data_IF_078713697197
#
_entry.id   IF_078713697197
#
_cell.length_a   1.000
_cell.length_b   1.000
_cell.length_c   1.000
_cell.angle_alpha   90.00
_cell.angle_beta   90.00
_cell.angle_gamma   90.00
#
_symmetry.space_group_name_H-M   'P 1'
#
loop_
_entity.id
_entity.type
_entity.pdbx_description
1 polymer ?
#
# COMPACT_ATOMS: atom_id res chain seq x y z
N UNK A 1 -9.26 12.95 -12.06
CA UNK A 1 -8.95 11.46 -11.73
C UNK A 1 -9.66 11.49 -10.01
N UNK A 2 -10.79 11.47 -9.96
CA UNK A 2 -11.42 11.68 -8.46
C UNK A 2 -10.32 10.70 -7.40
N UNK A 3 -9.91 11.27 -6.63
CA UNK A 3 -9.28 10.40 -5.43
C UNK A 3 -10.44 8.92 -5.31
N UNK A 4 -10.39 8.33 -5.79
CA UNK A 4 -10.99 6.87 -5.86
C UNK A 4 -11.47 6.43 -3.92
N UNK A 5 -10.23 7.14 -3.39
CA UNK A 5 -10.30 7.46 -1.31
C UNK A 5 -10.06 8.54 -0.89
N UNK A 6 -11.20 8.87 -0.30
CA UNK A 6 -10.59 10.13 0.69
C UNK A 6 -9.70 10.01 1.79
N UNK A 7 -9.78 9.02 2.47
CA UNK A 7 -8.99 8.46 3.62
C UNK A 7 -8.33 7.23 2.93
N UNK A 8 -6.76 7.66 4.21
CA UNK A 8 -5.73 6.36 3.50
C UNK A 8 -6.36 5.19 4.29
N UNK A 9 -7.13 5.12 5.19
CA UNK A 9 -7.71 3.80 5.80
C UNK A 9 -8.89 3.13 4.79
N UNK A 10 -9.41 3.64 3.80
CA UNK A 10 -10.74 3.35 3.06
C UNK A 10 -9.60 2.70 1.86
N UNK A 11 -8.72 3.51 1.44
CA UNK A 11 -7.61 2.87 0.25
C UNK A 11 -7.17 1.40 1.13
N UNK A 12 -6.78 1.31 2.53
CA UNK A 12 -6.26 0.37 3.11
C UNK A 12 -7.14 -1.28 3.34
N UNK A 13 -8.51 -0.31 3.88
CA UNK A 13 -9.40 -1.67 3.78
C UNK A 13 -10.19 -2.05 2.65
N UNK A 14 -10.11 -1.59 1.07
CA UNK A 14 -10.23 -1.94 -0.13
C UNK A 14 -9.26 -2.63 -0.88
N UNK A 15 -7.94 -2.03 -0.18
CA UNK A 15 -6.92 -3.32 -0.82
C UNK A 15 -6.50 -4.71 0.05
N UNK A 16 -6.80 -4.58 1.58
CA UNK A 16 -6.83 -6.03 2.34
C UNK A 16 -8.33 -6.83 2.06
N UNK A 17 -7.89 -7.38 1.05
CA UNK A 17 -8.94 -8.64 0.06
C UNK A 17 -9.30 -9.42 1.07
N UNK A 18 -8.46 -9.84 1.98
CA UNK A 18 -9.19 -10.98 3.06
C UNK A 18 -9.69 -10.42 4.37
N UNK A 19 -8.91 -9.39 4.66
CA UNK A 19 -9.56 -8.35 5.74
C UNK A 19 -8.74 -8.77 7.13
N UNK A 20 -7.63 -9.46 7.00
CA UNK A 20 -6.90 -9.93 7.94
C UNK A 20 -6.27 -8.39 8.78
N UNK A 21 -6.21 -7.83 8.15
CA UNK A 21 -5.52 -6.09 8.62
C UNK A 21 -4.59 -5.83 8.37
N UNK A 22 -3.71 -6.89 7.21
CA UNK A 22 -2.82 -6.78 6.76
C UNK A 22 -2.45 -6.65 5.37
N UNK A 23 -1.62 -5.33 4.69
CA UNK A 23 -1.53 -5.74 3.63
C UNK A 23 -0.37 -6.40 2.89
N UNK A 24 -0.52 -7.45 1.78
CA UNK A 24 0.91 -8.35 1.54
C UNK A 24 1.04 -7.35 0.05
N UNK A 25 2.37 -8.22 -0.48
CA UNK A 25 2.95 -8.22 -1.52
C UNK A 25 1.76 -8.25 -2.44
N UNK A 26 0.40 -9.32 -2.16
CA UNK A 26 0.07 -9.19 -3.36
C UNK A 26 -1.27 -7.85 -3.73
N UNK A 27 -1.40 -7.83 -2.81
CA UNK A 27 -3.13 -6.49 -2.29
C UNK A 27 -1.89 -5.16 -2.95
N UNK A 28 -0.70 -4.75 -2.62
CA UNK A 28 0.03 -3.99 -3.37
C UNK A 28 -0.25 -3.82 -4.70
N UNK A 29 0.34 -5.22 -5.69
CA UNK A 29 0.19 -5.62 -6.98
C UNK A 29 -1.48 -4.89 -7.44
N UNK A 30 -2.14 -5.38 -6.71
CA UNK A 30 -3.55 -5.10 -7.31
C UNK A 30 -3.74 -3.33 -6.94
N UNK A 31 -3.26 -2.75 -6.05
CA UNK A 31 -3.35 -0.95 -5.86
C UNK A 31 -2.52 -0.65 -6.99
N UNK A 32 -1.58 -0.80 -7.28
CA UNK A 32 -0.98 -0.66 -8.52
C UNK A 32 -1.12 -0.93 -10.09
N UNK A 33 -1.78 -2.19 -10.32
CA UNK A 33 -2.57 -2.46 -11.34
C UNK A 33 -3.51 -1.29 -11.71
N UNK A 34 -4.57 -0.92 -10.61
CA UNK A 34 -5.52 -0.02 -10.92
C UNK A 34 -4.96 1.22 -10.88
N UNK A 35 -4.03 1.86 -10.31
CA UNK A 35 -2.83 2.73 -10.42
C UNK A 35 -2.70 3.16 -11.74
N UNK A 36 -2.82 2.27 -13.12
CA UNK A 36 -2.39 2.03 -14.42
C UNK A 36 -0.62 1.82 -14.11
N UNK A 37 0.06 1.66 -13.04
CA UNK A 37 1.34 1.39 -12.96
C UNK A 37 1.81 0.03 -14.15
N UNK A 38 2.45 0.53 -15.12
CA UNK A 38 3.16 -0.40 -16.03
C UNK A 38 3.34 -2.08 -15.49
N UNK A 39 3.15 -2.78 -15.87
CA UNK A 39 3.26 -4.48 -14.83
C UNK A 39 4.55 -5.07 -15.15
N UNK A 40 5.77 -3.72 -15.97
CA UNK A 40 7.18 -4.37 -16.10
C UNK A 40 7.90 -3.84 -14.36
N UNK A 41 7.02 -2.72 -13.93
CA UNK A 41 7.81 -2.12 -12.40
C UNK A 41 6.87 -2.28 -11.57
N UNK A 42 5.81 -2.87 -11.43
CA UNK A 42 4.94 -3.28 -10.69
C UNK A 42 5.04 -3.78 -9.53
N UNK A 43 5.45 -5.15 -9.93
CA UNK A 43 6.36 -5.93 -9.03
C UNK A 43 7.89 -5.29 -7.97
N UNK A 44 8.57 -4.50 -8.96
CA UNK A 44 9.60 -3.79 -7.97
C UNK A 44 8.91 -2.31 -7.14
N UNK A 45 8.09 -1.94 -7.33
CA UNK A 45 7.12 -0.81 -6.68
C UNK A 45 6.74 -2.13 -5.17
N UNK A 46 5.72 -2.83 -5.68
CA UNK A 46 4.89 -3.73 -4.56
C UNK A 46 6.27 -4.08 -3.56
N UNK A 47 7.32 -4.17 -4.18
CA UNK A 47 8.63 -4.93 -3.27
C UNK A 47 9.15 -3.86 -2.42
N UNK A 48 9.16 -2.49 -3.13
CA UNK A 48 9.77 -1.31 -2.65
C UNK A 48 8.74 -0.80 -1.40
N UNK A 49 7.40 -1.03 -1.78
CA UNK A 49 6.41 -0.28 -0.86
C UNK A 49 6.88 -1.31 0.29
N UNK A 50 6.80 -2.58 -0.31
CA UNK A 50 6.71 -3.88 1.25
C UNK A 50 8.00 -3.30 2.42
N UNK A 51 8.71 -3.34 1.58
CA UNK A 51 10.17 -3.11 2.50
C UNK A 51 10.38 -1.88 3.02
N UNK A 52 9.83 -0.67 2.56
CA UNK A 52 9.43 0.65 3.32
C UNK A 52 8.88 0.57 3.94
N UNK A 53 7.65 -0.18 4.47
CA UNK A 53 6.52 -0.12 4.93
C UNK A 53 6.88 -0.84 6.27
N UNK A 54 7.26 -2.36 6.07
CA UNK A 54 7.38 -3.05 6.72
C UNK A 54 8.55 -2.78 7.83
N UNK A 55 8.43 -2.22 8.72
CA UNK A 55 9.45 -1.48 10.24
C UNK A 55 10.06 -2.74 10.91
N UNK A 56 8.60 -3.69 11.53
CA UNK A 56 9.11 -5.08 11.96
C UNK A 56 9.16 -6.39 11.37
N UNK A 57 10.03 -6.47 10.06
CA UNK A 57 10.24 -7.31 9.67
C UNK A 57 9.30 -8.74 8.93
N UNK A 58 8.34 -8.55 9.43
CA UNK A 58 6.90 -10.07 9.05
C UNK A 58 7.09 -9.69 7.99
N UNK A 59 6.90 -9.10 6.96
CA UNK A 59 6.63 -8.99 5.39
C UNK A 59 5.28 -8.94 5.12
N UNK A 60 5.09 -7.98 5.97
CA UNK A 60 3.67 -7.70 6.06
C UNK A 60 3.68 -6.24 6.30
N UNK A 61 2.29 -5.44 5.94
CA UNK A 61 2.37 -4.39 6.07
C UNK A 61 0.90 -3.72 7.45
N UNK A 62 1.25 -3.46 8.80
CA UNK A 62 -0.15 -3.71 9.11
C UNK A 62 -0.19 -2.32 8.95
N UNK A 63 -1.83 -1.82 9.38
CA UNK A 63 -2.19 -0.31 9.75
C UNK A 63 -1.42 0.83 10.08
N UNK A 64 -0.99 0.27 10.89
CA UNK A 64 0.33 1.28 11.98
C UNK A 64 1.34 1.64 11.17
N UNK A 65 1.64 0.70 10.30
CA UNK A 65 2.99 0.58 9.08
C UNK A 65 2.57 1.55 8.10
N UNK A 66 1.77 1.57 7.87
CA UNK A 66 1.03 1.71 6.23
C UNK A 66 0.51 3.62 6.87
N UNK A 67 0.19 3.82 7.62
CA UNK A 67 -0.13 5.04 8.74
C UNK A 67 1.15 6.06 9.08
N UNK A 68 2.43 5.16 9.29
CA UNK A 68 3.50 5.73 9.85
C UNK A 68 4.66 6.26 8.12
N UNK A 69 4.13 5.12 6.89
CA UNK A 69 4.65 5.59 5.55
C UNK A 69 4.08 6.44 5.50
N UNK A 70 2.55 6.82 5.11
CA UNK A 70 1.93 7.96 4.64
C UNK A 70 2.40 9.29 5.31
N UNK A 71 2.79 9.48 6.43
CA UNK A 71 2.83 10.18 7.40
C UNK A 71 4.40 10.97 6.76
N UNK A 72 5.55 9.96 6.76
CA UNK A 72 6.67 9.90 6.18
C UNK A 72 6.93 10.33 4.85
N UNK A 73 6.38 9.65 3.87
CA UNK A 73 6.04 10.55 2.54
C UNK A 73 5.50 11.30 2.04
N UNK A 74 5.17 12.29 3.47
CA UNK A 74 4.87 13.94 3.24
C UNK A 74 4.11 14.45 1.57
N UNK A 75 2.84 13.33 1.56
CA UNK A 75 2.11 13.85 0.68
C UNK A 75 0.86 14.88 1.36
N UNK A 76 1.62 15.61 2.34
CA UNK A 76 0.84 17.43 2.34
C UNK A 76 1.70 18.00 1.30
N UNK A 77 0.76 18.39 0.52
CA UNK A 77 0.78 19.74 -0.36
C UNK A 77 1.91 19.01 -1.62
#
# INVERSE_FOLDING_TARGET
MRSKFTEPKEAFDFYDEDKDGFLTKNDFKNLLKEANVSILIRGLFAEFMLQSFDKNGDELDDWQEFQAAILETNLRK
#
